data_IF_184998855207
#
_entry.id   IF_184998855207
#
_cell.length_a   1.000
_cell.length_b   1.000
_cell.length_c   1.000
_cell.angle_alpha   90.00
_cell.angle_beta   90.00
_cell.angle_gamma   90.00
#
_symmetry.space_group_name_H-M   'P 1'
#
loop_
_entity.id
_entity.type
_entity.pdbx_description
1 polymer ?
#
# COMPACT_ATOMS: atom_id res chain seq x y z
N UNK A 1 1.40 3.71 -15.60
CA UNK A 1 1.47 4.15 -14.15
C UNK A 1 0.34 3.25 -13.04
N UNK A 2 0.81 2.80 -12.70
CA UNK A 2 0.01 1.44 -11.33
C UNK A 2 -0.48 3.07 -10.09
N UNK A 3 -1.47 2.34 -9.66
CA UNK A 3 -1.56 2.94 -7.83
C UNK A 3 -2.12 1.52 -7.04
N UNK A 4 -1.67 2.42 -5.67
CA UNK A 4 -2.44 1.15 -4.87
C UNK A 4 -3.34 2.47 -3.58
N UNK A 5 -4.22 2.01 -3.44
CA UNK A 5 -4.94 2.55 -2.26
C UNK A 5 -5.45 1.72 -1.13
N UNK A 6 -5.03 2.73 -0.58
CA UNK A 6 -4.98 1.85 0.88
C UNK A 6 -6.19 2.77 1.82
N UNK A 7 -7.02 1.78 1.99
CA UNK A 7 -8.47 1.69 3.26
C UNK A 7 -7.37 1.21 4.63
N UNK A 8 -6.62 2.20 5.48
CA UNK A 8 -5.98 2.31 6.59
C UNK A 8 -7.46 2.15 7.70
N UNK A 9 -6.71 1.27 9.07
CA UNK A 9 -7.34 0.57 9.83
C UNK A 9 -6.80 1.51 10.93
N UNK A 10 -7.14 2.81 11.75
CA UNK A 10 -6.52 3.34 12.63
C UNK A 10 -6.15 2.52 13.73
N UNK A 11 -7.55 1.38 14.52
CA UNK A 11 -7.13 0.43 15.13
C UNK A 11 -6.48 -0.48 15.33
N UNK A 12 -5.48 -0.83 13.80
CA UNK A 12 -4.44 -1.36 14.42
C UNK A 12 -3.14 -0.59 14.47
N UNK A 13 -3.29 0.52 14.96
CA UNK A 13 -2.34 1.80 15.47
C UNK A 13 -2.86 1.76 16.54
N UNK A 14 -3.81 1.28 17.79
CA UNK A 14 -3.91 2.14 18.84
C UNK A 14 -4.81 0.57 19.79
N UNK A 15 -3.87 -0.18 19.57
CA UNK A 15 -4.50 -1.37 20.10
C UNK A 15 -3.80 -1.40 21.95
N UNK A 16 -3.04 -0.42 21.94
CA UNK A 16 -2.24 -0.24 23.31
C UNK A 16 -2.96 1.29 23.88
N UNK A 17 -3.26 1.40 25.11
CA UNK A 17 -4.26 2.27 25.31
C UNK A 17 -3.15 3.72 25.61
N UNK A 18 -2.29 3.52 25.82
CA UNK A 18 -1.48 4.41 26.63
C UNK A 18 -0.22 4.58 25.37
N UNK A 19 -0.31 4.47 24.27
CA UNK A 19 0.28 4.54 23.46
C UNK A 19 -0.14 4.88 21.64
N UNK A 20 -1.24 5.92 21.95
CA UNK A 20 -1.90 5.95 20.81
C UNK A 20 -0.97 6.15 19.40
N UNK A 21 -1.53 5.57 18.03
CA UNK A 21 -0.66 5.72 16.84
C UNK A 21 0.27 5.16 16.95
N UNK A 22 0.68 4.30 17.75
CA UNK A 22 1.76 2.59 17.80
C UNK A 22 1.52 1.33 17.93
N UNK A 23 1.50 1.14 16.54
CA UNK A 23 1.32 -0.48 16.33
C UNK A 23 1.64 -1.15 18.25
N UNK A 24 1.33 -2.12 18.64
CA UNK A 24 1.72 -2.93 20.25
C UNK A 24 2.61 -1.61 21.07
N UNK A 25 2.35 -0.99 20.72
CA UNK A 25 2.89 0.26 21.45
C UNK A 25 3.91 0.44 21.33
N UNK A 26 4.54 0.06 20.22
CA UNK A 26 6.00 0.15 20.02
C UNK A 26 6.27 1.29 19.29
N UNK A 27 7.84 1.93 19.61
CA UNK A 27 8.35 3.32 18.66
C UNK A 27 8.33 2.99 17.19
N UNK A 28 8.22 3.92 16.74
CA UNK A 28 8.18 3.09 15.15
C UNK A 28 7.27 2.25 14.07
N UNK A 29 6.36 1.47 15.18
CA UNK A 29 5.75 0.71 14.65
C UNK A 29 4.32 1.50 14.23
N UNK A 30 4.21 2.73 13.29
CA UNK A 30 3.35 3.82 13.06
C UNK A 30 2.68 3.96 11.47
N UNK A 31 1.72 4.13 11.07
CA UNK A 31 1.59 4.41 9.78
C UNK A 31 2.48 5.41 8.82
N UNK A 32 3.56 6.11 9.93
CA UNK A 32 4.22 7.29 9.06
C UNK A 32 5.79 6.17 8.66
N UNK A 33 5.83 5.30 9.38
CA UNK A 33 7.03 4.41 9.08
C UNK A 33 6.67 3.15 7.15
N UNK A 34 5.55 2.91 7.41
CA UNK A 34 4.74 2.26 6.41
C UNK A 34 4.56 3.63 5.03
N UNK A 35 4.43 4.85 5.21
CA UNK A 35 4.33 5.57 4.38
C UNK A 35 5.80 5.98 3.41
N UNK A 36 6.55 6.52 4.65
CA UNK A 36 7.84 6.29 4.41
C UNK A 36 8.60 5.14 3.90
N UNK A 37 8.30 4.05 3.92
CA UNK A 37 9.04 2.92 3.09
C UNK A 37 8.15 3.13 2.08
N UNK A 38 7.07 2.93 1.35
CA UNK A 38 6.17 3.56 0.40
C UNK A 38 7.61 4.78 -0.61
N UNK A 39 7.92 5.60 0.09
CA UNK A 39 8.09 6.38 -0.94
C UNK A 39 9.43 6.42 -0.71
N UNK A 40 10.89 5.45 -0.11
CA UNK A 40 11.59 5.71 -0.19
C UNK A 40 11.97 4.46 -1.12
N UNK A 41 10.66 3.72 -1.64
CA UNK A 41 10.18 2.28 -2.76
C UNK A 41 9.92 3.39 -4.27
N UNK A 42 9.69 4.50 -4.10
CA UNK A 42 9.78 5.54 -5.61
C UNK A 42 8.56 5.61 -5.79
N UNK A 43 7.08 5.56 -4.69
CA UNK A 43 6.04 5.72 -4.64
C UNK A 43 5.97 7.47 -4.25
N UNK A 44 4.60 7.99 -4.71
CA UNK A 44 4.43 9.06 -4.65
C UNK A 44 2.68 8.97 -4.27
N UNK A 45 3.19 9.68 -2.85
CA UNK A 45 1.67 9.86 -2.30
C UNK A 45 0.73 10.68 -2.71
N UNK A 46 -0.73 11.21 -2.65
CA UNK A 46 -1.70 11.83 -2.60
C UNK A 46 -2.68 11.58 -1.51
N UNK A 47 -3.68 12.18 -1.44
CA UNK A 47 -5.04 12.69 -1.20
C UNK A 47 -4.60 11.77 0.49
N UNK A 48 -3.73 12.09 1.31
CA UNK A 48 -3.70 12.59 2.71
C UNK A 48 -3.22 11.06 3.14
N UNK A 49 -2.19 10.46 2.45
CA UNK A 49 -1.33 9.16 2.08
C UNK A 49 -2.43 8.07 2.13
N UNK A 50 -3.38 8.26 1.29
CA UNK A 50 -4.49 6.89 0.74
C UNK A 50 -4.20 6.13 -0.39
N UNK A 51 -3.82 6.79 -1.47
CA UNK A 51 -3.39 6.91 -2.88
C UNK A 51 -1.34 6.79 -3.36
N UNK A 52 -0.94 5.91 -3.36
CA UNK A 52 -0.10 5.76 -3.80
C UNK A 52 0.44 5.17 -5.68
N UNK A 53 0.86 6.17 -6.23
CA UNK A 53 1.21 5.89 -7.53
C UNK A 53 2.65 5.49 -7.63
N UNK A 54 3.06 4.40 -8.65
CA UNK A 54 4.17 3.80 -8.94
C UNK A 54 4.49 3.94 -10.43
N UNK A 55 6.10 4.18 -10.57
CA UNK A 55 6.64 4.40 -11.91
C UNK A 55 5.75 2.98 -12.63
N UNK A 56 6.00 1.98 -12.15
CA UNK A 56 5.65 0.85 -13.35
C UNK A 56 4.95 -0.91 -11.98
N UNK A 57 4.53 -1.65 -12.51
CA UNK A 57 4.14 -3.06 -11.41
C UNK A 57 5.69 -3.61 -11.40
N UNK A 58 6.73 -3.26 -12.03
CA UNK A 58 7.96 -3.69 -11.21
C UNK A 58 8.13 -3.79 -9.93
N UNK A 59 8.02 -1.61 -9.48
CA UNK A 59 8.31 -0.98 -8.38
C UNK A 59 7.13 -1.44 -7.36
N UNK A 60 5.95 -1.80 -7.27
CA UNK A 60 5.69 -2.47 -6.50
C UNK A 60 5.92 -3.77 -6.13
N UNK A 61 5.77 -4.58 -7.07
CA UNK A 61 6.60 -5.95 -6.57
C UNK A 61 7.95 -5.73 -6.10
N UNK A 62 8.69 -4.78 -6.35
CA UNK A 62 9.75 -4.85 -5.37
C UNK A 62 9.39 -4.14 -3.87
N UNK A 63 8.36 -3.06 -3.64
CA UNK A 63 7.95 -3.14 -2.40
C UNK A 63 7.64 -3.63 -1.10
N UNK A 64 6.80 -4.58 -2.43
CA UNK A 64 6.12 -5.67 -1.73
C UNK A 64 7.61 -6.93 -0.66
N UNK A 65 8.30 -6.66 -1.43
CA UNK A 65 9.34 -7.37 -1.01
C UNK A 65 10.07 -7.09 0.31
N UNK A 66 10.42 -5.51 -0.07
CA UNK A 66 11.37 -5.09 1.28
C UNK A 66 10.07 -4.21 2.16
N UNK A 67 8.88 -4.27 1.94
CA UNK A 67 7.98 -3.91 3.38
C UNK A 67 7.78 -5.22 4.03
N UNK A 68 7.87 -6.43 3.09
CA UNK A 68 8.57 -7.66 4.55
C UNK A 68 9.21 -7.92 5.46
N UNK A 69 10.77 -6.99 4.84
CA UNK A 69 11.80 -7.17 4.84
C UNK A 69 11.97 -6.28 6.38
N UNK A 70 11.73 -5.33 5.73
CA UNK A 70 11.79 -3.59 6.97
C UNK A 70 10.93 -3.77 7.82
N UNK A 71 9.60 -3.97 7.43
CA UNK A 71 8.39 -3.82 9.01
C UNK A 71 7.66 -4.78 8.90
N UNK A 72 8.78 -5.99 9.11
CA UNK A 72 7.70 -7.26 9.70
C UNK A 72 6.90 -7.50 10.15
N UNK A 73 6.77 -6.38 11.31
CA UNK A 73 5.31 -6.29 11.93
C UNK A 73 3.93 -6.07 11.78
N UNK A 74 3.86 -5.33 10.26
CA UNK A 74 2.78 -4.88 9.44
C UNK A 74 1.96 -6.31 8.86
N UNK A 75 2.19 -7.47 9.29
CA UNK A 75 2.13 -8.38 9.24
C UNK A 75 0.64 -8.71 9.69
N UNK A 76 -0.55 -9.18 9.61
CA UNK A 76 -1.62 -9.76 10.41
C UNK A 76 -1.09 -10.30 11.49
N UNK A 77 -1.72 -9.82 12.88
CA UNK A 77 -1.07 -10.29 14.08
C UNK A 77 -2.56 -10.97 14.65
N UNK A 78 -2.36 -12.34 15.36
CA UNK A 78 -3.28 -12.48 16.38
C UNK A 78 -3.50 -11.74 17.54
N UNK A 79 -4.70 -11.12 17.38
CA UNK A 79 -5.51 -10.43 18.47
C UNK A 79 -5.68 -9.34 18.68
N UNK A 80 -4.63 -8.75 17.41
CA UNK A 80 -4.53 -7.12 16.92
C UNK A 80 -4.97 -7.04 16.03
N UNK A 81 -5.91 -6.11 15.64
CA UNK A 81 -6.36 -5.27 14.67
C UNK A 81 -5.46 -5.49 13.14
N UNK A 82 -5.73 -5.50 12.15
CA UNK A 82 -4.90 -5.28 10.40
C UNK A 82 -4.76 -3.74 11.06
N UNK A 83 -3.64 -3.83 10.22
CA UNK A 83 -3.00 -1.62 9.85
C UNK A 83 -3.65 -1.32 8.55
N UNK A 84 -4.31 -2.15 7.98
CA UNK A 84 -5.14 -2.01 7.01
C UNK A 84 -6.31 -2.57 6.53
N UNK A 85 -7.67 -2.38 6.61
CA UNK A 85 -9.10 -3.20 5.83
C UNK A 85 -8.43 -4.06 4.69
N UNK A 86 -8.45 -3.22 3.76
CA UNK A 86 -7.74 -3.27 2.28
C UNK A 86 -6.88 -2.17 1.27
N UNK A 87 -6.20 -3.09 0.56
CA UNK A 87 -5.53 -2.79 -0.53
C UNK A 87 -6.28 -2.66 -1.81
N UNK A 88 -6.14 -1.63 -2.46
CA UNK A 88 -6.77 -2.06 -3.89
C UNK A 88 -5.30 -1.18 -5.09
N UNK A 89 -5.20 -2.35 -6.27
CA UNK A 89 -4.66 -1.79 -7.00
C UNK A 89 -5.24 -1.54 -8.49
N UNK A 90 -4.73 -0.47 -8.74
CA UNK A 90 -5.47 0.20 -10.25
C UNK A 90 -4.36 0.63 -11.04
N UNK A 91 -4.49 -0.21 -12.21
CA UNK A 91 -3.72 -0.43 -13.41
C UNK A 91 -4.40 -0.10 -14.49
N UNK A 92 -3.89 1.28 -15.09
CA UNK A 92 -4.34 1.28 -16.80
C UNK A 92 -4.30 0.61 -17.58
N UNK A 93 -5.33 0.18 -18.40
CA UNK A 93 -4.81 -0.86 -19.61
C UNK A 93 -4.50 -0.42 -20.76
N UNK A 94 -3.38 -0.12 -21.02
CA UNK A 94 -2.73 0.17 -22.56
C UNK A 94 -3.01 -0.68 -23.67
N UNK A 95 -4.03 -0.32 -24.34
CA UNK A 95 -4.05 -0.41 -25.74
C UNK A 95 -3.14 -0.66 -26.43
N UNK A 96 -2.11 -1.48 -26.42
CA UNK A 96 -0.98 -1.51 -27.38
C UNK A 96 -1.14 -2.57 -28.39
N UNK A 97 -2.34 -3.19 -28.89
CA UNK A 97 -3.05 -4.12 -29.94
C UNK A 97 -4.10 -3.39 -31.27
N UNK A 98 -3.94 -2.32 -31.26
CA UNK A 98 -4.05 -1.22 -32.52
C UNK A 98 -3.56 -0.56 -32.80
N UNK A 99 -2.68 -0.13 -33.63
CA UNK A 99 -2.03 0.80 -34.70
C UNK A 99 -2.59 1.89 -34.56
N UNK A 100 -3.57 2.61 -33.91
CA UNK A 100 -4.36 3.93 -34.04
C UNK A 100 -4.47 4.26 -32.75
N UNK A 101 -3.00 4.67 -32.45
CA UNK A 101 -1.99 5.84 -30.98
C UNK A 101 -2.35 6.72 -30.92
N UNK A 102 -3.82 7.15 -30.86
CA UNK A 102 -3.43 8.92 -30.04
C UNK A 102 -4.62 8.82 -29.01
N UNK A 103 -4.92 7.84 -28.39
CA UNK A 103 -6.41 8.03 -27.27
C UNK A 103 -5.50 7.05 -26.22
N UNK A 104 -5.14 8.01 -25.15
CA UNK A 104 -4.26 7.15 -23.74
C UNK A 104 -6.03 6.38 -23.50
N UNK A 105 -5.97 4.99 -22.83
CA UNK A 105 -6.81 4.30 -22.54
C UNK A 105 -7.38 4.72 -21.66
N UNK A 106 -8.44 4.74 -21.64
CA UNK A 106 -9.70 5.08 -20.27
C UNK A 106 -10.31 4.17 -19.38
N UNK A 107 -9.62 2.55 -19.92
CA UNK A 107 -10.23 1.65 -19.34
C UNK A 107 -9.21 1.30 -18.06
N UNK A 108 -9.83 0.97 -17.04
CA UNK A 108 -8.62 0.33 -15.83
C UNK A 108 -8.92 -1.29 -14.94
N UNK A 109 -7.72 -1.99 -15.18
CA UNK A 109 -7.73 -2.79 -14.23
C UNK A 109 -7.84 -2.61 -12.78
N UNK A 110 -8.64 -3.46 -12.17
CA UNK A 110 -9.31 -3.09 -10.66
C UNK A 110 -8.79 -4.55 -9.84
N UNK A 111 -8.23 -4.59 -9.11
CA UNK A 111 -7.88 -6.01 -7.95
C UNK A 111 -7.33 -5.69 -6.89
N UNK A 112 -7.85 -6.53 -5.65
CA UNK A 112 -7.72 -6.64 -4.31
C UNK A 112 -6.56 -7.26 -4.36
N UNK A 113 -5.68 -6.23 -3.84
CA UNK A 113 -4.14 -6.33 -2.97
C UNK A 113 -3.71 -6.14 -1.47
N UNK A 114 -5.30 -6.62 -1.10
CA UNK A 114 -5.28 -7.29 0.68
C UNK A 114 -3.69 -7.93 0.81
N UNK A 115 -3.63 -9.19 0.20
CA UNK A 115 -2.20 -9.97 0.62
C UNK A 115 -1.09 -9.90 0.84
N UNK A 116 -0.61 -8.53 0.79
CA UNK A 116 0.23 -7.78 1.25
C UNK A 116 0.68 -8.08 2.84
N UNK A 117 -0.48 -7.91 3.19
CA UNK A 117 0.06 -8.10 4.75
C UNK A 117 -0.70 -9.19 5.26
N UNK A 118 -0.99 -9.89 4.21
CA UNK A 118 -1.66 -11.45 4.96
C UNK A 118 -0.06 -12.14 4.97
N UNK A 119 0.64 -12.82 6.15
CA UNK A 119 1.39 -13.30 6.11
C UNK A 119 1.41 -14.23 7.81
#
# INVERSE_FOLDING_TARGET
MPALVFEWNEAGFNDVPNAPGLRNGISGQNKAAIITNLITNGATGYNNDLTFTFPSGSAIGEWINQIRVNLPWVKNQRGVQNVCNSITRINQITDNDCGCADTPSTVFDIENFSYIFNG
#
